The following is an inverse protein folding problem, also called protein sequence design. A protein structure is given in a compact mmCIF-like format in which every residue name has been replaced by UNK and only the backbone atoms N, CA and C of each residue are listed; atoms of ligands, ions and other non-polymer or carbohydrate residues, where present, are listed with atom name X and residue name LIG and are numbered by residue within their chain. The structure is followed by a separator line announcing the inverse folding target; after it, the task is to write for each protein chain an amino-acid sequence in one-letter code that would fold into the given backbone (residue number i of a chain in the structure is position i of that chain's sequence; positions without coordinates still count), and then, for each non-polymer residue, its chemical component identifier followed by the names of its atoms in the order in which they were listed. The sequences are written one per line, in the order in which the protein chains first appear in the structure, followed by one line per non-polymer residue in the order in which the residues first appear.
data_IF_739111256221
#
_entry.id   IF_739111256221
#
_cell.length_a   1.000
_cell.length_b   1.000
_cell.length_c   1.000
_cell.angle_alpha   90.00
_cell.angle_beta   90.00
_cell.angle_gamma   90.00
#
_symmetry.space_group_name_H-M   'P 1'
#
loop_
_entity.id
_entity.type
_entity.pdbx_description
1 polymer ?
#
# COMPACT_ATOMS: atom_id res chain seq x y z
N UNK A 1 -3.39 -3.51 -1.24
CA UNK A 1 -4.50 -2.49 -2.17
C UNK A 1 -3.44 -1.51 -1.06
N UNK A 2 -2.99 -0.27 -1.62
CA UNK A 2 -2.17 0.49 -1.23
C UNK A 2 -2.42 1.49 -0.09
N UNK A 3 -1.84 1.25 1.36
CA UNK A 3 -2.20 2.49 2.38
C UNK A 3 -0.71 3.61 2.22
N UNK A 4 -0.09 3.33 1.80
CA UNK A 4 1.05 4.97 1.87
C UNK A 4 2.12 4.63 0.56
N UNK A 5 2.11 5.57 -0.06
CA UNK A 5 3.23 6.10 -0.47
C UNK A 5 4.21 7.65 -0.24
N UNK A 6 5.30 6.85 -0.28
CA UNK A 6 6.51 7.83 -0.09
C UNK A 6 7.67 7.57 -0.85
N UNK A 7 8.65 8.94 -0.88
CA UNK A 7 9.65 9.07 -2.12
C UNK A 7 10.51 8.49 -0.36
N UNK A 8 10.59 8.16 0.54
CA UNK A 8 11.72 7.78 1.48
C UNK A 8 11.51 7.03 2.05
N UNK A 9 12.16 5.29 2.11
CA UNK A 9 12.08 4.27 2.59
C UNK A 9 12.10 4.34 4.38
N UNK A 10 12.78 5.52 5.00
CA UNK A 10 12.75 5.70 6.20
C UNK A 10 11.37 6.30 6.47
N UNK A 11 10.62 6.50 6.12
CA UNK A 11 8.91 7.24 5.45
C UNK A 11 8.59 5.68 6.03
N UNK A 12 8.61 4.96 5.17
CA UNK A 12 7.43 3.25 4.88
C UNK A 12 8.38 2.98 6.59
N UNK A 13 9.18 2.73 6.39
CA UNK A 13 9.72 1.74 7.27
C UNK A 13 9.48 2.61 9.30
N UNK A 14 9.26 3.67 9.00
CA UNK A 14 8.42 4.44 10.60
C UNK A 14 7.13 4.41 10.61
N UNK A 15 6.59 4.22 9.00
CA UNK A 15 4.99 3.73 9.48
C UNK A 15 4.72 2.66 9.48
N UNK A 16 5.21 1.70 8.90
CA UNK A 16 5.67 0.24 9.59
C UNK A 16 5.32 -0.09 11.00
N UNK A 17 6.48 0.65 11.68
CA UNK A 17 6.99 0.37 12.86
C UNK A 17 6.26 0.53 13.65
N UNK A 18 5.19 1.91 12.97
CA UNK A 18 4.12 2.37 13.82
C UNK A 18 2.69 1.66 13.88
N UNK A 19 2.38 0.67 13.09
CA UNK A 19 1.60 0.03 12.87
C UNK A 19 1.34 -0.99 13.14
N UNK A 20 -0.30 -1.81 13.59
CA UNK A 20 -0.54 -2.80 14.55
C UNK A 20 -0.69 -3.69 13.36
N UNK A 21 -0.29 -4.97 13.36
CA UNK A 21 -0.34 -5.94 12.10
C UNK A 21 0.43 -5.55 10.83
N UNK A 22 1.72 -4.86 11.13
CA UNK A 22 2.46 -4.99 10.09
C UNK A 22 3.25 -6.36 9.51
N UNK A 23 2.38 -7.32 10.10
CA UNK A 23 2.19 -8.49 9.48
C UNK A 23 1.75 -8.96 8.30
N UNK A 24 0.78 -8.17 7.92
CA UNK A 24 -0.07 -8.48 7.15
C UNK A 24 0.55 -7.22 6.29
N UNK A 25 1.09 -6.70 6.12
CA UNK A 25 1.89 -4.86 5.00
C UNK A 25 2.94 -5.72 4.31
N UNK A 26 2.99 -5.02 3.06
CA UNK A 26 4.31 -5.53 2.25
C UNK A 26 4.74 -4.45 1.82
N UNK A 27 5.46 -4.10 1.69
CA UNK A 27 6.53 -2.85 0.65
C UNK A 27 6.67 -3.38 -0.39
N UNK A 28 7.03 -2.62 -1.19
CA UNK A 28 8.10 -2.87 -2.49
C UNK A 28 8.16 -1.10 -2.93
N UNK A 29 9.61 -1.04 -3.49
CA UNK A 29 10.39 0.38 -4.25
C UNK A 29 9.85 -0.04 -5.64
N UNK A 30 9.24 0.94 -6.36
CA UNK A 30 9.26 0.96 -7.81
C UNK A 30 9.47 2.84 -7.99
N UNK A 31 10.04 3.13 -9.98
CA UNK A 31 10.51 4.13 -9.56
C UNK A 31 8.50 4.76 -10.51
N UNK A 32 7.94 5.82 -9.53
CA UNK A 32 7.40 7.34 -10.51
C UNK A 32 8.05 8.20 -10.78
N UNK A 33 7.83 8.47 -12.11
CA UNK A 33 8.40 9.64 -12.69
C UNK A 33 9.79 9.72 -12.94
N UNK A 34 11.18 8.66 -13.06
CA UNK A 34 12.25 8.58 -13.00
C UNK A 34 12.64 8.53 -11.49
N UNK A 35 12.23 8.46 -10.59
CA UNK A 35 12.44 8.74 -8.91
C UNK A 35 11.98 7.89 -7.92
N UNK A 36 12.51 6.90 -7.11
CA UNK A 36 12.55 6.28 -6.24
C UNK A 36 10.94 6.39 -5.45
N UNK A 37 10.18 5.66 -5.52
CA UNK A 37 8.35 5.19 -4.86
C UNK A 37 8.31 4.28 -4.01
N UNK A 38 8.55 4.32 -2.70
CA UNK A 38 8.08 3.13 -2.03
C UNK A 38 6.65 3.29 -2.08
N UNK A 39 5.98 1.77 -1.86
CA UNK A 39 4.82 1.86 -1.81
C UNK A 39 4.44 0.67 -0.98
N UNK A 40 3.65 0.95 0.31
CA UNK A 40 3.06 0.05 1.27
C UNK A 40 1.75 -0.50 0.70
N UNK A 41 1.48 -1.72 0.68
CA UNK A 41 0.32 -2.54 0.23
C UNK A 41 -0.12 -3.32 1.52
N UNK A 42 -1.48 -3.38 1.60
CA UNK A 42 -1.49 -3.70 2.82
C UNK A 42 -2.65 -5.20 2.17
N UNK A 43 -2.73 -6.47 2.69
CA UNK A 43 -3.36 -7.67 2.15
C UNK A 43 -3.54 -7.84 0.10
N UNK A 44 -3.84 -8.94 -0.05
CA UNK A 44 -3.88 -9.40 -1.13
C UNK A 44 -4.82 -9.41 -1.58
N UNK A 45 -5.69 -8.76 -2.56
CA UNK A 45 -7.36 -8.61 -2.93
C UNK A 45 -7.71 -9.17 -4.36
N UNK A 46 -8.26 -9.96 -4.85
CA UNK A 46 -8.29 -10.78 -6.21
C UNK A 46 -8.70 -9.36 -7.16
N UNK A 47 -9.33 -8.63 -6.25
CA UNK A 47 -10.46 -7.61 -7.02
C UNK A 47 -10.95 -6.17 -6.31
N UNK A 48 -11.47 -5.29 -7.14
CA UNK A 48 -11.46 -3.85 -6.66
C UNK A 48 -12.85 -3.84 -5.57
N UNK A 49 -13.67 -5.03 -5.84
CA UNK A 49 -14.51 -5.29 -4.62
C UNK A 49 -13.75 -5.60 -3.55
N UNK A 50 -13.35 -6.91 -3.72
CA UNK A 50 -12.75 -7.28 -2.51
C UNK A 50 -12.26 -6.12 -1.81
N UNK A 51 -10.79 -5.53 -1.81
CA UNK A 51 -10.46 -4.50 -1.38
C UNK A 51 -11.11 -3.45 -0.67
N UNK A 52 -12.62 -2.86 -1.58
CA UNK A 52 -13.44 -2.01 -1.20
C UNK A 52 -13.64 -2.75 0.25
N UNK A 53 -14.63 -3.61 0.19
CA UNK A 53 -15.12 -4.48 1.62
C UNK A 53 -14.10 -4.81 2.26
N UNK A 54 -12.71 -4.71 2.13
CA UNK A 54 -11.67 -5.38 2.93
C UNK A 54 -11.45 -3.24 3.81
N UNK A 55 -11.71 -2.20 3.05
CA UNK A 55 -11.98 -1.19 3.61
C UNK A 55 -12.61 -0.56 4.53
N UNK A 56 -13.70 -1.36 4.03
CA UNK A 56 -14.76 -1.28 5.45
C UNK A 56 -14.51 -2.47 6.46
N UNK A 57 -13.86 -2.84 6.39
CA UNK A 57 -13.37 -3.89 7.64
C UNK A 57 -12.04 -3.23 8.09
N UNK A 58 -11.09 -2.49 7.69
CA UNK A 58 -10.23 -2.03 8.71
C UNK A 58 -10.42 -1.28 9.63
N UNK A 59 -9.43 -1.46 10.91
CA UNK A 59 -9.55 -0.57 11.79
C UNK A 59 -9.52 0.97 11.61
N UNK A 60 -10.33 2.05 12.22
CA UNK A 60 -10.26 3.17 12.01
C UNK A 60 -9.12 3.91 11.62
N UNK A 61 -7.73 3.92 12.43
CA UNK A 61 -6.54 4.34 12.16
C UNK A 61 -6.28 4.32 11.12
N UNK A 62 -6.36 2.63 10.22
CA UNK A 62 -5.97 2.46 8.84
C UNK A 62 -6.81 3.31 7.70
N UNK A 63 -8.67 2.82 7.72
CA UNK A 63 -9.29 3.96 7.15
C UNK A 63 -8.93 5.55 7.29
N UNK A 64 -8.40 6.02 8.74
CA UNK A 64 -7.90 7.56 8.28
C UNK A 64 -6.98 7.34 7.21
N UNK A 65 -6.02 6.82 7.04
CA UNK A 65 -4.90 7.22 6.05
C UNK A 65 -5.38 6.73 4.20
N UNK A 66 -6.87 7.29 4.24
CA UNK A 66 -7.71 6.91 2.68
C UNK A 66 -6.62 5.95 2.20
N UNK A 67 -6.62 4.77 2.27
CA UNK A 67 -6.40 3.92 1.38
C UNK A 67 -6.84 3.97 -0.21
N UNK A 68 -5.67 3.84 -0.84
CA UNK A 68 -6.04 3.95 -2.12
C UNK A 68 -5.80 2.31 -2.79
N UNK A 69 -7.00 1.80 -3.22
CA UNK A 69 -7.71 0.96 -4.31
C UNK A 69 -6.82 0.99 -5.52
N UNK A 70 -5.88 0.50 -5.57
CA UNK A 70 -5.06 0.02 -6.77
C UNK A 70 -5.34 -1.30 -6.93
N UNK A 71 -5.56 -1.62 -8.32
CA UNK A 71 -5.62 -3.06 -9.03
C UNK A 71 -4.15 -3.58 -9.29
N UNK A 72 -3.87 -4.96 -8.62
CA UNK A 72 -3.12 -5.52 -8.87
C UNK A 72 -2.05 -5.59 -10.01
N UNK A 73 -3.07 -5.53 -11.46
CA UNK A 73 -2.20 -5.46 -12.58
C UNK A 73 -1.63 -3.55 -12.85
N UNK A 74 -2.82 -2.52 -12.41
CA UNK A 74 -1.66 -0.89 -12.09
C UNK A 74 -0.16 -1.39 -11.19
N UNK A 75 -0.15 -2.22 -10.09
CA UNK A 75 1.15 -2.40 -9.72
C UNK A 75 2.01 -3.37 -10.10
N UNK A 76 1.27 -4.43 -11.02
CA UNK A 76 2.67 -5.09 -11.89
C UNK A 76 2.96 -4.11 -12.77
N UNK A 77 2.18 -3.35 -13.42
CA UNK A 77 2.80 -2.29 -14.35
C UNK A 77 3.70 -1.59 -14.13
N UNK A 78 3.63 -1.22 -12.90
CA UNK A 78 4.42 0.16 -12.14
C UNK A 78 6.09 -1.21 -12.20
N UNK A 79 6.07 -1.85 -11.99
CA UNK A 79 7.12 -2.92 -11.17
C UNK A 79 7.71 -2.95 -12.75
N UNK A 80 7.14 -3.19 -13.83
CA UNK A 80 8.07 -3.79 -15.23
C UNK A 80 8.28 -2.93 -15.90
N UNK A 81 8.61 -1.44 -15.49
CA UNK A 81 8.85 -0.22 -16.26
C UNK A 81 10.09 -0.14 -15.85
#
# INVERSE_FOLDING_TARGET
MQLLGARSEASVVNFLNKMPNSQHMYYYQTKLKNRPWNVVIYGQYQSRSAAKTAIAKLPAKLRKLNPWIKSIASVQKSIKK
#
